data_IF_678136781754
#
_entry.id   IF_678136781754
#
_cell.length_a   1.000
_cell.length_b   1.000
_cell.length_c   1.000
_cell.angle_alpha   90.00
_cell.angle_beta   90.00
_cell.angle_gamma   90.00
#
_symmetry.space_group_name_H-M   'P 1'
#
loop_
_entity.id
_entity.type
_entity.pdbx_description
1 polymer ?
#
# COMPACT_ATOMS: atom_id res chain seq x y z
N UNK A 1 26.71 6.43 29.71
CA UNK A 1 25.70 6.09 28.86
C UNK A 1 25.79 6.14 27.33
N UNK A 2 26.29 7.17 26.81
CA UNK A 2 26.38 7.45 25.56
C UNK A 2 27.37 6.58 24.41
N UNK A 3 28.39 5.80 25.00
CA UNK A 3 29.23 5.08 24.49
C UNK A 3 28.20 3.29 24.12
N UNK A 4 27.58 3.25 24.49
CA UNK A 4 26.58 2.07 24.18
C UNK A 4 25.78 2.18 23.05
N UNK A 5 25.18 3.60 23.37
CA UNK A 5 24.04 4.23 21.57
C UNK A 5 24.79 4.39 20.52
N UNK A 6 26.44 4.77 20.54
CA UNK A 6 27.14 4.50 19.92
C UNK A 6 27.34 3.17 19.07
N UNK A 7 27.81 2.49 20.05
CA UNK A 7 27.88 1.00 19.36
C UNK A 7 27.19 0.44 18.65
N UNK A 8 25.94 0.48 19.20
CA UNK A 8 24.42 0.19 18.21
C UNK A 8 24.49 0.57 16.83
N UNK A 9 24.81 2.14 16.92
CA UNK A 9 24.67 2.90 15.88
C UNK A 9 25.39 2.05 14.84
N UNK A 10 26.70 2.22 14.96
CA UNK A 10 27.56 1.48 14.21
C UNK A 10 27.67 0.60 13.93
N UNK A 11 27.18 -0.49 14.69
CA UNK A 11 26.50 -2.13 14.11
C UNK A 11 25.40 -2.01 13.41
N UNK A 12 24.24 -1.63 13.29
CA UNK A 12 23.35 -0.64 12.46
C UNK A 12 23.75 -0.46 11.22
N UNK A 13 24.78 0.33 11.04
CA UNK A 13 25.14 0.99 9.77
C UNK A 13 25.56 0.15 9.01
N UNK A 14 26.74 -0.80 9.81
CA UNK A 14 27.40 -2.27 8.36
C UNK A 14 26.77 -2.52 8.27
N UNK A 15 25.17 -3.27 9.40
CA UNK A 15 24.60 -4.27 9.00
C UNK A 15 23.79 -3.42 7.95
N UNK A 16 23.65 -2.55 7.16
CA UNK A 16 22.51 -1.46 6.42
C UNK A 16 23.81 -1.74 5.00
N UNK A 17 25.01 -1.61 5.08
CA UNK A 17 25.66 -1.06 3.98
C UNK A 17 25.93 -2.70 3.40
N UNK A 18 26.20 -3.72 4.77
CA UNK A 18 26.41 -4.75 4.09
C UNK A 18 25.32 -5.55 3.25
N UNK A 19 24.04 -5.22 3.99
CA UNK A 19 22.51 -5.31 3.07
C UNK A 19 22.58 -4.95 2.10
N UNK A 20 23.08 -3.44 2.01
CA UNK A 20 23.03 -3.00 0.17
C UNK A 20 23.92 -3.23 -0.83
N UNK A 21 25.24 -3.91 -0.33
CA UNK A 21 25.90 -4.45 -1.40
C UNK A 21 25.92 -5.68 -1.63
N UNK A 22 25.17 -6.53 -1.41
CA UNK A 22 24.74 -7.76 -1.36
C UNK A 22 23.02 -7.24 -2.04
N UNK A 23 22.34 -6.10 -2.32
CA UNK A 23 21.12 -6.04 -3.26
C UNK A 23 19.89 -6.33 -2.18
N UNK A 24 20.29 -7.02 -1.09
CA UNK A 24 18.91 -7.51 -0.45
C UNK A 24 17.80 -6.41 -0.10
N UNK A 25 17.64 -6.11 -1.41
CA UNK A 25 16.13 -5.14 -1.15
C UNK A 25 15.07 -5.52 -0.51
N UNK A 26 14.57 -6.63 -0.17
CA UNK A 26 13.19 -6.91 0.48
C UNK A 26 13.70 -6.98 1.93
N UNK A 27 15.03 -7.20 2.53
CA UNK A 27 15.39 -6.79 3.94
C UNK A 27 15.59 -5.17 4.03
N UNK A 28 16.06 -4.50 3.25
CA UNK A 28 16.08 -3.35 3.35
C UNK A 28 14.45 -2.47 3.63
N UNK A 29 13.93 -3.17 3.10
CA UNK A 29 12.40 -2.01 3.23
C UNK A 29 12.09 -2.54 3.93
N UNK A 30 12.22 -3.99 4.66
CA UNK A 30 11.27 -4.65 6.25
C UNK A 30 11.74 -3.93 7.00
N UNK A 31 12.91 -3.32 7.19
CA UNK A 31 13.84 -2.87 8.32
C UNK A 31 13.38 -1.25 8.06
N UNK A 32 13.47 -0.69 6.92
CA UNK A 32 12.99 0.38 6.67
C UNK A 32 10.94 0.94 6.79
N UNK A 33 10.42 0.14 7.00
CA UNK A 33 8.91 -0.36 7.34
C UNK A 33 9.14 -0.17 9.47
N UNK A 34 9.88 -0.97 9.64
CA UNK A 34 10.21 -1.23 11.39
C UNK A 34 10.51 -0.09 11.45
N UNK A 35 11.49 0.47 10.73
CA UNK A 35 12.16 1.70 11.13
C UNK A 35 11.45 3.30 11.13
N UNK A 36 10.08 3.30 10.53
CA UNK A 36 9.14 4.11 10.45
C UNK A 36 9.90 5.07 9.10
N UNK A 37 10.73 4.50 8.69
CA UNK A 37 11.58 5.24 7.53
C UNK A 37 10.78 5.19 6.58
N UNK A 38 9.86 5.60 6.04
CA UNK A 38 8.84 5.86 4.46
C UNK A 38 9.53 6.36 3.38
N UNK A 39 10.56 7.94 3.67
CA UNK A 39 11.23 7.78 2.56
C UNK A 39 12.35 6.87 2.20
N UNK A 40 12.83 6.26 2.84
CA UNK A 40 13.37 4.87 2.73
C UNK A 40 12.29 3.99 1.93
N UNK A 41 11.41 3.51 2.22
CA UNK A 41 10.77 2.58 1.43
C UNK A 41 10.30 2.91 0.69
N UNK A 42 9.54 4.27 -0.17
CA UNK A 42 9.52 4.73 -1.34
C UNK A 42 10.38 4.59 -2.31
N UNK A 43 11.83 4.88 -2.07
CA UNK A 43 13.08 4.69 -2.66
C UNK A 43 13.27 3.21 -2.95
N UNK A 44 13.24 2.48 -1.68
CA UNK A 44 13.76 0.91 -2.19
C UNK A 44 12.55 0.34 -2.81
N UNK A 45 11.34 0.98 -2.63
CA UNK A 45 10.10 0.06 -3.27
C UNK A 45 9.54 -0.28 -5.01
N UNK A 46 10.36 0.81 -5.92
CA UNK A 46 9.86 0.57 -7.29
C UNK A 46 10.97 -0.43 -7.75
N UNK A 47 12.52 -0.71 -6.71
CA UNK A 47 13.44 -1.65 -7.27
C UNK A 47 12.84 -3.11 -7.11
N UNK A 48 12.11 -3.40 -6.47
CA UNK A 48 11.63 -4.51 -5.91
C UNK A 48 10.84 -5.67 -7.29
N UNK A 49 10.99 -6.33 -6.93
CA UNK A 49 9.87 -7.45 -8.19
C UNK A 49 8.24 -7.15 -7.44
N UNK A 50 7.56 -7.64 -8.39
CA UNK A 50 6.17 -7.36 -8.43
C UNK A 50 5.99 -8.09 -7.17
N UNK A 51 6.09 -9.58 -7.13
CA UNK A 51 5.82 -10.45 -6.11
C UNK A 51 6.44 -10.06 -4.80
N UNK A 52 7.41 -9.57 -4.69
CA UNK A 52 7.69 -8.57 -3.47
C UNK A 52 7.01 -7.43 -2.86
N UNK A 53 6.93 -6.69 -3.85
CA UNK A 53 6.01 -5.53 -3.94
C UNK A 53 4.59 -5.77 -3.35
N UNK A 54 3.44 -6.38 -3.45
CA UNK A 54 2.57 -6.89 -3.24
C UNK A 54 2.57 -7.51 -1.65
N UNK A 55 3.23 -7.79 -0.88
CA UNK A 55 3.64 -8.31 0.05
C UNK A 55 3.67 -6.51 1.60
N UNK A 56 4.02 -5.54 0.66
CA UNK A 56 4.07 -3.94 1.06
C UNK A 56 3.25 -3.16 0.86
N UNK A 57 2.50 -3.71 -0.46
CA UNK A 57 1.53 -2.43 -1.04
C UNK A 57 0.33 -2.04 -0.47
N UNK A 58 -0.28 -3.07 0.97
CA UNK A 58 -1.21 -2.46 1.88
C UNK A 58 -0.74 -1.64 2.75
N UNK A 59 0.58 -1.84 3.20
CA UNK A 59 0.99 -1.29 4.54
C UNK A 59 2.36 0.44 3.83
N UNK A 60 2.52 0.09 2.58
CA UNK A 60 2.46 1.26 2.17
C UNK A 60 1.58 2.28 1.28
N UNK A 61 0.49 1.64 1.12
CA UNK A 61 -0.64 2.70 0.79
C UNK A 61 -1.10 3.33 2.00
N UNK A 62 -0.93 2.51 2.80
CA UNK A 62 -1.57 3.21 4.68
C UNK A 62 -0.94 4.38 5.36
N UNK A 63 0.56 4.14 5.03
CA UNK A 63 1.70 4.87 5.59
C UNK A 63 1.57 6.34 4.85
N UNK A 64 1.82 6.45 3.19
CA UNK A 64 1.63 7.07 2.71
C UNK A 64 -0.04 8.22 2.41
N UNK A 65 -1.14 7.55 2.73
CA UNK A 65 -2.12 8.68 2.91
C UNK A 65 -2.30 9.88 2.66
N UNK A 66 -1.23 10.58 3.61
CA UNK A 66 -1.52 11.77 4.02
C UNK A 66 -0.14 12.74 2.87
N UNK A 67 0.96 11.67 2.73
CA UNK A 67 2.07 12.38 2.61
C UNK A 67 2.04 12.22 0.78
N UNK A 68 1.61 11.35 0.30
CA UNK A 68 1.97 11.13 -0.88
C UNK A 68 0.14 10.22 -1.63
N UNK A 69 -0.84 10.82 -1.63
CA UNK A 69 -2.29 10.50 -1.62
C UNK A 69 -2.73 10.10 -2.67
N UNK A 70 -2.31 10.43 -3.74
CA UNK A 70 -2.45 10.45 -5.51
C UNK A 70 -1.36 8.60 -5.44
N UNK A 71 -0.54 8.37 -5.03
CA UNK A 71 -0.01 7.12 -4.85
C UNK A 71 -0.61 6.01 -3.86
N UNK A 72 -1.13 6.44 -2.67
CA UNK A 72 -1.54 5.61 -1.91
C UNK A 72 -3.32 5.24 -2.45
N UNK A 73 -4.04 6.04 -2.89
CA UNK A 73 -5.22 5.81 -4.28
C UNK A 73 -4.67 4.49 -5.57
N UNK A 74 -3.25 4.48 -5.84
CA UNK A 74 -2.88 4.22 -7.15
C UNK A 74 -2.58 2.76 -6.49
N UNK A 75 -2.31 2.62 -5.13
CA UNK A 75 -2.33 1.04 -4.46
C UNK A 75 -3.02 0.67 -4.05
N UNK A 76 -3.86 1.57 -3.25
CA UNK A 76 -5.83 0.73 -3.17
C UNK A 76 -6.40 0.52 -4.48
N UNK A 77 -6.05 0.96 -5.34
CA UNK A 77 -6.65 0.72 -6.95
C UNK A 77 -6.19 -0.90 -7.34
N UNK A 78 -5.36 -1.03 -7.05
CA UNK A 78 -4.19 -2.17 -7.33
C UNK A 78 -4.90 -3.45 -6.37
N UNK A 79 -4.77 -3.26 -5.05
CA UNK A 79 -5.50 -4.16 -4.51
C UNK A 79 -6.90 -4.34 -4.37
N UNK A 80 -7.58 -3.73 -4.59
CA UNK A 80 -9.27 -3.76 -5.03
C UNK A 80 -8.87 -4.42 -6.00
N UNK A 81 -8.23 -4.74 -7.08
CA UNK A 81 -8.55 -5.20 -8.56
C UNK A 81 -8.05 -6.55 -8.22
N UNK A 82 -6.87 -7.11 -7.32
CA UNK A 82 -6.65 -8.06 -7.34
C UNK A 82 -7.78 -8.79 -5.90
N UNK A 83 -8.17 -8.29 -5.41
CA UNK A 83 -9.09 -8.81 -4.32
C UNK A 83 -10.38 -9.41 -5.33
N UNK A 84 -10.60 -8.62 -6.04
CA UNK A 84 -12.29 -8.85 -6.92
C UNK A 84 -11.54 -10.01 -8.46
N UNK A 85 -10.27 -9.57 -8.45
CA UNK A 85 -9.95 -11.54 -9.46
C UNK A 85 -10.04 -12.22 -8.51
N UNK A 86 -10.11 -12.80 -7.33
CA UNK A 86 -10.25 -13.51 -6.75
C UNK A 86 -11.70 -14.49 -6.70
N UNK A 87 -12.70 -13.49 -7.29
CA UNK A 87 -13.83 -13.98 -7.31
C UNK A 87 -14.90 -14.59 -6.47
N UNK A 88 -14.34 -14.27 -4.73
CA UNK A 88 -14.97 -14.93 -3.56
C UNK A 88 -15.31 -14.12 -2.99
N UNK A 89 -16.88 -13.97 -2.04
CA UNK A 89 -17.02 -12.81 -1.39
C UNK A 89 -16.38 -12.36 -0.31
N UNK A 90 -15.78 -13.03 0.03
CA UNK A 90 -14.41 -12.57 1.59
C UNK A 90 -13.56 -11.46 0.86
N UNK A 91 -13.32 -12.02 -0.46
CA UNK A 91 -11.89 -11.09 -1.08
C UNK A 91 -13.00 -9.60 -1.47
N UNK A 92 -14.18 -9.71 -2.04
CA UNK A 92 -14.56 -8.82 -2.29
C UNK A 92 -15.46 -7.63 -1.53
N UNK A 93 -15.47 -8.33 -0.13
CA UNK A 93 -15.25 -7.22 1.04
C UNK A 93 -13.85 -6.59 1.38
N UNK A 94 -12.76 -7.47 1.08
CA UNK A 94 -11.82 -6.77 1.33
C UNK A 94 -11.22 -5.93 0.18
N UNK A 95 -11.88 -6.01 -1.27
CA UNK A 95 -11.87 -4.87 -2.71
C UNK A 95 -12.15 -3.72 -1.79
N UNK A 96 -13.98 -4.29 -0.87
CA UNK A 96 -14.73 -2.76 -0.90
C UNK A 96 -13.93 -2.00 0.51
N UNK A 97 -13.44 -2.62 1.54
CA UNK A 97 -12.52 -1.90 2.03
C UNK A 97 -11.52 -1.08 1.76
N UNK A 98 -10.79 -1.61 0.30
CA UNK A 98 -9.71 -0.57 -0.21
C UNK A 98 -10.27 0.72 -0.66
N UNK A 99 -11.25 0.57 -1.44
CA UNK A 99 -12.14 1.73 -1.98
C UNK A 99 -12.90 2.63 -1.18
N UNK A 100 -12.76 2.17 0.20
CA UNK A 100 -13.33 2.87 0.87
C UNK A 100 -12.28 3.58 1.62
N UNK A 101 -10.73 2.96 1.75
CA UNK A 101 -9.75 3.97 2.01
C UNK A 101 -9.52 4.73 0.87
N UNK A 102 -10.06 4.70 -0.72
CA UNK A 102 -9.73 5.85 -1.23
C UNK A 102 -10.31 6.95 -1.12
N UNK A 103 -11.69 6.62 -0.75
CA UNK A 103 -12.73 7.92 -0.85
C UNK A 103 -11.87 8.22 0.88
N UNK A 104 -11.76 8.11 1.38
CA UNK A 104 -10.86 8.78 2.90
C UNK A 104 -9.89 9.47 2.49
N UNK A 105 -8.82 8.94 1.69
CA UNK A 105 -7.82 9.80 0.63
C UNK A 105 -8.07 10.78 0.48
N UNK A 106 -9.22 10.79 -0.89
CA UNK A 106 -9.97 11.84 -1.87
C UNK A 106 -10.43 13.04 -0.81
N UNK A 107 -11.40 12.62 0.41
CA UNK A 107 -11.68 13.58 0.84
C UNK A 107 -11.08 14.08 2.05
N UNK A 108 -10.11 13.74 1.86
CA UNK A 108 -8.84 14.62 3.25
C UNK A 108 -7.85 15.22 2.48
N UNK A 109 -7.25 15.05 1.06
CA UNK A 109 -6.50 16.04 0.04
C UNK A 109 -7.33 16.82 -0.61
N UNK A 110 -8.59 17.18 -0.31
CA UNK A 110 -9.31 17.78 -1.24
C UNK A 110 -9.37 18.16 -2.44
N UNK A 111 -8.57 16.46 -3.26
CA UNK A 111 -8.26 15.98 -4.18
C UNK A 111 -9.45 16.73 -4.91
N UNK A 112 -10.33 17.27 -5.71
CA UNK A 112 -11.57 17.49 -6.32
C UNK A 112 -12.04 16.38 -7.71
N UNK A 113 -10.98 15.28 -7.86
CA UNK A 113 -11.18 13.97 -8.97
C UNK A 113 -11.42 13.47 -8.69
N UNK A 114 -11.79 12.70 -7.54
CA UNK A 114 -11.56 11.19 -7.42
C UNK A 114 -12.78 10.37 -6.73
N UNK A 115 -13.86 10.64 -7.21
CA UNK A 115 -14.78 9.24 -6.81
C UNK A 115 -15.12 8.55 -8.29
N UNK A 116 -14.88 9.48 -9.30
CA UNK A 116 -15.66 8.56 -10.72
C UNK A 116 -14.87 7.08 -10.44
N UNK A 117 -14.16 6.66 -10.46
CA UNK A 117 -13.32 5.22 -9.80
C UNK A 117 -14.14 4.24 -9.66
N UNK A 118 -15.14 4.61 -8.95
CA UNK A 118 -16.44 3.58 -8.33
C UNK A 118 -17.26 3.66 -9.48
N UNK A 119 -17.67 4.43 -10.44
CA UNK A 119 -18.80 4.14 -11.55
C UNK A 119 -18.12 3.51 -12.08
N UNK A 120 -16.88 3.81 -12.91
CA UNK A 120 -16.08 3.25 -13.57
C UNK A 120 -15.92 1.48 -13.20
N UNK A 121 -15.35 1.22 -12.14
CA UNK A 121 -15.62 -0.09 -11.29
C UNK A 121 -16.56 -1.11 -11.78
N UNK A 122 -17.92 -0.25 -11.19
CA UNK A 122 -19.21 -0.95 -11.71
C UNK A 122 -19.24 -1.03 -13.26
N UNK A 123 -18.92 -0.39 -14.00
CA UNK A 123 -18.93 -0.91 -15.39
C UNK A 123 -18.01 -1.63 -16.02
N UNK A 124 -16.74 -2.00 -15.45
CA UNK A 124 -15.69 -2.82 -15.56
C UNK A 124 -16.41 -4.50 -14.96
N UNK A 125 -17.15 -4.63 -14.30
CA UNK A 125 -17.52 -5.52 -13.75
C UNK A 125 -19.01 -6.02 -13.82
N UNK A 126 -19.60 -5.97 -14.86
CA UNK A 126 -20.88 -5.03 -14.42
C UNK A 126 -22.41 -7.06 -14.25
N UNK A 127 -21.30 -7.93 -13.91
CA UNK A 127 -22.10 -9.48 -13.74
C UNK A 127 -21.56 -9.61 -12.40
N UNK A 128 -20.98 -8.93 -11.68
CA UNK A 128 -20.62 -9.63 -10.54
C UNK A 128 -21.55 -8.80 -9.41
N UNK A 129 -22.64 -9.63 -9.44
CA UNK A 129 -23.30 -9.00 -8.01
C UNK A 129 -23.30 -9.08 -6.82
N UNK A 130 -22.38 -10.23 -6.72
CA UNK A 130 -22.10 -10.50 -4.68
C UNK A 130 -20.94 -9.15 -4.82
N UNK A 131 -20.34 -8.62 -5.66
CA UNK A 131 -19.86 -7.12 -5.13
C UNK A 131 -20.17 -6.24 -5.59
N UNK A 132 -21.44 -6.30 -6.17
CA UNK A 132 -21.89 -4.64 -6.04
C UNK A 132 -23.04 -4.80 -5.00
N UNK A 133 -23.95 -6.02 -4.30
CA UNK A 133 -24.42 -5.87 -3.44
C UNK A 133 -23.16 -5.67 -2.11
N UNK A 134 -21.97 -6.18 -1.86
CA UNK A 134 -21.03 -5.44 -0.95
C UNK A 134 -20.69 -3.88 -1.37
N UNK A 135 -20.42 -3.41 -2.37
CA UNK A 135 -20.75 -1.85 -2.88
C UNK A 135 -21.59 -1.56 -1.96
N UNK A 136 -23.00 -1.41 -2.49
CA UNK A 136 -24.12 -1.13 -2.12
C UNK A 136 -24.31 -1.15 -0.46
N UNK A 137 -23.89 -1.78 -0.09
CA UNK A 137 -23.69 -1.76 1.68
C UNK A 137 -22.76 -0.84 2.30
N UNK A 138 -21.59 -0.31 1.66
CA UNK A 138 -20.77 0.23 1.70
C UNK A 138 -20.59 1.36 1.63
N UNK A 139 -21.88 1.89 0.66
CA UNK A 139 -22.56 3.14 0.05
C UNK A 139 -21.48 3.65 -0.70
N UNK A 140 -21.24 2.98 -1.71
CA UNK A 140 -19.54 2.72 -2.71
C UNK A 140 -20.67 2.72 -4.21
#
# INVERSE_FOLDING_TARGET
MIFAQTTIRQLRDNVLQKLQQNKQLLLLTHIAFYEKNIERVLELFPQLKEWEQSRFRQALAKAIETTHPQMAIALYKQLATQAIEQKNRSAYREAVQHLQRIKAVCKSCNTQSDWTGITQLRSQYPTLRALHDELSKAKL
#
